data_IF_524823210409
#
_entry.id   IF_524823210409
#
_cell.length_a   1.000
_cell.length_b   1.000
_cell.length_c   1.000
_cell.angle_alpha   90.00
_cell.angle_beta   90.00
_cell.angle_gamma   90.00
#
_symmetry.space_group_name_H-M   'P 1'
#
loop_
_entity.id
_entity.type
_entity.pdbx_description
1 polymer ?
#
# COMPACT_ATOMS: atom_id res chain seq x y z
N UNK A 1 -38.26 3.95 -25.08
CA UNK A 1 -38.24 4.86 -23.90
C UNK A 1 -39.41 5.80 -23.28
N UNK A 2 -39.76 5.52 -22.19
CA UNK A 2 -40.89 6.07 -21.72
C UNK A 2 -40.42 7.36 -21.11
N UNK A 3 -41.21 8.53 -21.00
CA UNK A 3 -41.03 9.58 -20.21
C UNK A 3 -40.67 8.97 -18.48
N UNK A 4 -41.20 8.56 -18.25
CA UNK A 4 -41.37 7.86 -16.89
C UNK A 4 -39.92 7.19 -16.82
N UNK A 5 -39.69 6.33 -16.98
CA UNK A 5 -38.05 5.77 -17.55
C UNK A 5 -36.85 6.84 -17.06
N UNK A 6 -37.00 7.63 -18.03
CA UNK A 6 -36.25 9.33 -18.26
C UNK A 6 -35.95 9.78 -16.55
N UNK A 7 -37.28 10.10 -15.97
CA UNK A 7 -37.57 10.54 -14.59
C UNK A 7 -36.91 9.57 -14.01
N UNK A 8 -37.48 8.16 -13.80
CA UNK A 8 -36.85 7.56 -12.57
C UNK A 8 -35.15 7.30 -13.05
N UNK A 9 -34.32 7.56 -14.29
CA UNK A 9 -32.80 7.73 -14.26
C UNK A 9 -32.58 8.99 -13.66
N UNK A 10 -33.04 9.96 -14.36
CA UNK A 10 -32.73 11.16 -13.76
C UNK A 10 -32.82 11.00 -11.99
N UNK A 11 -34.08 10.75 -11.15
CA UNK A 11 -33.97 10.80 -9.96
C UNK A 11 -33.13 9.54 -9.29
N UNK A 12 -32.76 8.35 -9.84
CA UNK A 12 -31.91 7.80 -9.39
C UNK A 12 -30.36 8.69 -9.23
N UNK A 13 -30.17 9.06 -10.58
CA UNK A 13 -28.84 9.75 -10.42
C UNK A 13 -28.49 10.88 -9.55
N UNK A 14 -29.51 11.87 -9.54
CA UNK A 14 -29.62 12.79 -8.73
C UNK A 14 -29.52 12.32 -6.93
N UNK A 15 -30.33 11.47 -6.73
CA UNK A 15 -30.12 10.65 -5.26
C UNK A 15 -28.91 10.43 -5.24
N UNK A 16 -28.58 9.47 -6.37
CA UNK A 16 -27.33 8.49 -6.03
C UNK A 16 -25.91 9.63 -5.87
N UNK A 17 -25.72 10.59 -6.65
CA UNK A 17 -24.55 12.07 -6.50
C UNK A 17 -25.09 12.78 -5.20
N UNK A 18 -26.02 12.72 -4.49
CA UNK A 18 -26.11 13.29 -3.19
C UNK A 18 -25.71 12.21 -2.11
N UNK A 19 -26.44 11.31 -2.61
CA UNK A 19 -25.98 10.31 -1.33
C UNK A 19 -24.55 9.94 -1.13
N UNK A 20 -23.61 9.62 -2.39
CA UNK A 20 -22.37 9.73 -2.36
C UNK A 20 -21.68 10.79 -2.17
N UNK A 21 -21.85 11.96 -2.28
CA UNK A 21 -21.28 13.06 -1.62
C UNK A 21 -21.08 13.13 0.13
N UNK A 22 -22.47 13.18 0.27
CA UNK A 22 -22.47 12.19 1.99
C UNK A 22 -21.84 11.77 2.74
N UNK A 23 -21.26 10.80 1.89
CA UNK A 23 -20.56 9.59 2.15
C UNK A 23 -19.51 9.95 2.12
N UNK A 24 -18.48 10.98 1.37
CA UNK A 24 -17.05 10.95 1.16
C UNK A 24 -17.24 12.33 2.49
N UNK A 25 -17.98 13.58 2.73
CA UNK A 25 -18.11 13.83 3.81
C UNK A 25 -17.73 13.31 5.40
N UNK A 26 -18.42 11.93 5.60
CA UNK A 26 -18.68 11.55 6.74
C UNK A 26 -17.49 10.86 7.15
N UNK A 27 -16.44 10.07 6.21
CA UNK A 27 -15.15 9.73 5.46
C UNK A 27 -13.80 10.61 6.81
N UNK A 28 -14.54 12.03 5.49
CA UNK A 28 -13.37 12.79 5.75
C UNK A 28 -13.65 13.34 7.48
N UNK A 29 -14.84 13.36 7.90
CA UNK A 29 -14.66 14.21 9.20
C UNK A 29 -14.26 12.85 10.24
N UNK A 30 -12.92 12.17 10.14
CA UNK A 30 -11.86 11.51 11.09
C UNK A 30 -11.44 12.61 11.77
N UNK A 31 -12.03 11.94 13.52
CA UNK A 31 -11.39 13.06 14.31
C UNK A 31 -10.13 12.96 14.34
N UNK A 32 -9.16 14.32 14.46
CA UNK A 32 -7.84 13.84 14.48
C UNK A 32 -7.27 13.10 15.74
N UNK A 33 -6.22 12.80 15.11
CA UNK A 33 -5.46 11.43 15.61
C UNK A 33 -5.36 11.69 17.34
N UNK A 34 -5.53 11.05 18.09
CA UNK A 34 -4.87 11.25 19.27
C UNK A 34 -3.66 11.34 19.84
N UNK A 35 -3.07 12.46 19.70
CA UNK A 35 -1.91 13.23 20.20
C UNK A 35 -1.21 12.14 21.31
N UNK A 36 -0.28 11.45 21.22
CA UNK A 36 0.13 10.32 21.99
C UNK A 36 1.59 11.17 22.53
N UNK A 37 1.52 11.76 23.43
CA UNK A 37 2.56 12.76 23.98
C UNK A 37 3.19 11.74 25.12
N UNK A 38 4.73 11.25 24.13
CA UNK A 38 5.84 10.49 24.74
C UNK A 38 6.58 11.96 25.44
N UNK A 39 6.65 11.37 26.76
CA UNK A 39 7.59 12.18 27.94
C UNK A 39 9.07 11.09 27.73
N UNK A 40 9.81 11.70 26.97
CA UNK A 40 11.15 10.58 27.01
C UNK A 40 12.25 11.48 28.47
N UNK A 41 11.90 10.88 29.59
CA UNK A 41 12.98 10.94 30.50
C UNK A 41 14.27 11.34 30.25
N UNK A 42 15.46 12.18 29.92
CA UNK A 42 16.74 12.26 29.87
C UNK A 42 17.87 11.29 30.54
N UNK A 43 17.22 10.03 30.81
CA UNK A 43 18.12 8.78 31.52
C UNK A 43 17.40 7.48 31.03
N UNK A 44 16.92 7.72 29.91
CA UNK A 44 16.34 6.18 29.07
C UNK A 44 17.22 5.52 28.36
N UNK A 45 18.34 6.38 28.59
CA UNK A 45 20.01 5.28 27.39
C UNK A 45 20.35 4.45 28.50
N UNK A 46 20.37 3.17 28.41
CA UNK A 46 21.77 2.64 29.14
C UNK A 46 22.75 2.76 28.60
N UNK A 47 23.43 3.77 29.67
CA UNK A 47 24.91 3.86 29.62
C UNK A 47 25.76 2.26 29.11
N UNK A 48 25.84 2.07 28.43
CA UNK A 48 26.65 0.71 27.88
C UNK A 48 28.28 1.08 28.40
N UNK A 49 28.46 0.23 29.22
CA UNK A 49 29.72 -0.06 29.96
C UNK A 49 30.61 -0.03 28.47
N UNK A 50 32.48 0.50 28.91
CA UNK A 50 33.25 0.98 28.11
C UNK A 50 33.76 -0.28 27.36
N UNK A 51 34.65 -0.34 26.80
CA UNK A 51 35.56 -1.07 26.16
C UNK A 51 35.56 -2.01 24.80
N UNK A 52 35.35 -0.79 23.70
CA UNK A 52 36.27 -2.35 22.06
C UNK A 52 37.14 -1.00 21.72
N UNK A 53 37.49 -0.51 22.63
CA UNK A 53 38.90 0.15 21.66
C UNK A 53 40.29 -0.25 22.27
N UNK A 54 40.09 -1.45 23.30
CA UNK A 54 41.59 -1.99 23.86
C UNK A 54 41.87 -2.88 22.52
N UNK A 55 43.33 -2.02 21.96
CA UNK A 55 44.29 -3.31 21.16
C UNK A 55 43.90 -4.54 20.95
N UNK A 56 43.33 -4.70 20.20
CA UNK A 56 43.34 -6.19 19.50
C UNK A 56 44.56 -6.64 18.55
N UNK A 57 45.82 -5.61 18.26
CA UNK A 57 47.04 -6.03 17.51
C UNK A 57 48.15 -6.49 18.13
N UNK A 58 48.29 -6.51 19.58
CA UNK A 58 49.35 -7.33 20.05
C UNK A 58 49.43 -8.83 19.92
N UNK A 59 49.65 -9.21 18.40
CA UNK A 59 50.52 -10.78 19.02
C UNK A 59 50.32 -12.10 19.57
N UNK A 60 49.14 -12.92 19.59
CA UNK A 60 49.45 -13.77 19.96
C UNK A 60 48.55 -14.77 18.96
N UNK A 61 49.91 -15.74 17.89
CA UNK A 61 48.97 -16.39 16.71
C UNK A 61 48.84 -17.70 17.73
N UNK A 62 47.03 -18.09 18.29
CA UNK A 62 47.00 -19.26 18.72
C UNK A 62 45.21 -19.69 17.39
N UNK A 63 45.52 -20.26 16.84
CA UNK A 63 44.11 -21.00 16.42
C UNK A 63 42.97 -20.82 17.31
N UNK A 64 41.78 -20.61 17.09
CA UNK A 64 40.34 -20.14 18.24
C UNK A 64 40.25 -22.07 18.12
N UNK A 65 40.23 -22.23 19.20
CA UNK A 65 40.82 -23.87 19.58
C UNK A 65 38.74 -24.44 19.50
N UNK A 66 38.40 -24.92 18.20
CA UNK A 66 36.68 -25.41 18.78
C UNK A 66 36.12 -25.05 17.58
N UNK A 67 36.47 -24.29 16.67
CA UNK A 67 36.24 -23.97 15.40
C UNK A 67 35.19 -25.15 14.43
N UNK A 68 33.89 -24.90 13.83
CA UNK A 68 33.92 -25.93 12.28
C UNK A 68 35.02 -26.50 11.82
N UNK A 69 35.76 -25.79 11.76
CA UNK A 69 36.99 -25.96 10.71
C UNK A 69 38.53 -26.56 11.72
N UNK A 70 38.17 -26.90 12.97
CA UNK A 70 39.18 -27.56 13.95
C UNK A 70 39.09 -28.98 13.32
N UNK A 71 40.15 -29.37 12.66
CA UNK A 71 40.58 -30.77 11.64
C UNK A 71 40.96 -31.58 12.66
N UNK A 72 41.54 -31.33 14.43
CA UNK A 72 42.46 -32.76 15.46
C UNK A 72 41.37 -33.37 15.84
N UNK A 73 40.11 -33.45 15.40
CA UNK A 73 39.61 -34.10 15.92
C UNK A 73 39.74 -36.35 15.08
N UNK A 74 40.23 -35.61 13.81
CA UNK A 74 40.19 -36.66 12.65
C UNK A 74 41.73 -37.27 12.62
N UNK A 75 42.62 -36.79 13.41
CA UNK A 75 43.64 -37.56 13.67
C UNK A 75 44.61 -37.95 15.18
N UNK A 76 43.20 -38.62 15.96
CA UNK A 76 43.48 -39.18 17.28
C UNK A 76 43.21 -40.68 16.96
N UNK A 77 44.61 -41.27 16.06
CA UNK A 77 44.92 -42.37 16.66
C UNK A 77 44.71 -43.63 17.20
N UNK A 78 43.66 -44.05 17.58
CA UNK A 78 42.80 -44.96 18.54
C UNK A 78 44.09 -46.09 18.87
N UNK A 79 44.53 -46.19 20.15
CA UNK A 79 45.20 -47.42 20.54
C UNK A 79 43.74 -48.59 20.69
N UNK A 80 44.60 -49.92 20.48
CA UNK A 80 43.57 -50.81 19.79
C UNK A 80 42.78 -51.92 20.93
N UNK A 81 42.45 -50.87 22.28
CA UNK A 81 41.97 -52.29 23.36
C UNK A 81 40.92 -51.56 24.71
N UNK A 82 40.40 -50.45 24.11
CA UNK A 82 39.15 -50.23 24.84
C UNK A 82 37.66 -51.13 24.36
N UNK A 83 37.39 -51.42 25.27
CA UNK A 83 35.70 -52.06 25.16
C UNK A 83 34.74 -51.00 24.47
N UNK A 84 33.75 -51.80 24.27
CA UNK A 84 32.72 -50.35 23.32
C UNK A 84 31.61 -50.16 24.59
N UNK A 85 31.14 -48.74 24.69
CA UNK A 85 30.50 -48.04 25.74
C UNK A 85 28.71 -48.55 25.60
N UNK A 86 27.91 -49.07 26.38
CA UNK A 86 26.88 -49.62 26.27
C UNK A 86 25.56 -48.81 25.81
N UNK A 87 25.10 -49.54 24.74
CA UNK A 87 23.94 -49.06 24.01
C UNK A 87 22.99 -48.94 24.86
N UNK A 88 22.24 -47.69 25.01
CA UNK A 88 21.12 -47.51 25.15
C UNK A 88 19.58 -47.81 25.39
N UNK A 89 19.61 -48.87 24.66
CA UNK A 89 18.27 -49.24 24.36
C UNK A 89 18.38 -51.29 24.56
N UNK A 90 19.04 -51.14 25.60
CA UNK A 90 17.89 -52.55 26.44
C UNK A 90 17.75 -52.74 27.22
N UNK A 91 16.38 -52.45 27.41
CA UNK A 91 15.67 -53.15 28.77
C UNK A 91 14.66 -54.39 28.83
N UNK A 92 15.44 -54.98 29.49
CA UNK A 92 15.22 -56.76 29.88
C UNK A 92 13.54 -56.83 29.61
N UNK A 93 13.07 -58.21 28.89
CA UNK A 93 11.43 -58.15 28.92
C UNK A 93 10.64 -59.02 29.78
N UNK A 94 10.17 -58.56 29.81
CA UNK A 94 8.44 -59.41 30.86
C UNK A 94 7.87 -59.97 29.98
N UNK A 95 7.72 -61.67 30.06
CA UNK A 95 7.38 -62.07 29.11
C UNK A 95 5.46 -62.14 29.80
N UNK A 96 4.26 -62.22 29.40
CA UNK A 96 3.00 -62.37 29.28
C UNK A 96 1.88 -61.56 30.08
N UNK A 97 1.29 -61.04 29.03
CA UNK A 97 0.03 -60.62 29.06
C UNK A 97 -0.77 -60.14 27.56
N UNK A 98 -1.90 -61.04 26.99
CA UNK A 98 -2.42 -60.70 26.19
C UNK A 98 -3.48 -59.28 26.09
N UNK A 99 -3.33 -58.55 25.28
CA UNK A 99 -4.06 -57.12 24.99
C UNK A 99 -5.02 -57.26 24.15
N UNK A 100 -6.49 -57.68 25.05
CA UNK A 100 -7.24 -57.80 23.82
C UNK A 100 -8.15 -56.27 23.67
N UNK A 101 -8.45 -56.21 22.47
CA UNK A 101 -9.57 -55.15 21.89
C UNK A 101 -10.43 -54.57 22.91
N UNK A 102 -10.76 -53.12 22.70
CA UNK A 102 -12.22 -52.80 22.06
C UNK A 102 -12.54 -51.04 22.51
N UNK A 103 -13.00 -50.52 21.74
CA UNK A 103 -13.17 -49.27 21.38
C UNK A 103 -13.80 -48.71 22.11
N UNK A 104 -14.08 -47.36 22.74
CA UNK A 104 -15.36 -46.58 23.17
C UNK A 104 -15.62 -45.76 21.97
N UNK A 105 -16.61 -45.41 21.82
CA UNK A 105 -17.42 -44.87 20.76
C UNK A 105 -17.77 -43.59 21.39
N UNK A 106 -17.90 -42.53 20.16
CA UNK A 106 -18.26 -41.22 20.62
C UNK A 106 -19.98 -40.61 20.62
N UNK A 107 -20.73 -40.18 21.65
CA UNK A 107 -21.86 -40.57 21.78
C UNK A 107 -22.20 -38.88 22.29
N UNK A 108 -22.84 -38.70 21.47
CA UNK A 108 -23.19 -36.72 21.03
C UNK A 108 -24.57 -36.89 22.60
N UNK A 109 -24.53 -35.77 23.03
CA UNK A 109 -25.64 -35.59 23.95
C UNK A 109 -25.77 -33.73 24.25
N UNK A 110 -26.22 -32.96 23.50
CA UNK A 110 -27.56 -32.22 23.10
C UNK A 110 -27.70 -32.05 24.93
N UNK A 111 -28.12 -30.73 25.19
CA UNK A 111 -28.92 -30.47 26.09
C UNK A 111 -28.78 -29.19 26.99
N UNK A 112 -28.92 -27.73 26.58
CA UNK A 112 -28.50 -26.25 27.57
C UNK A 112 -30.22 -26.15 27.89
N UNK A 113 -30.49 -25.14 28.54
CA UNK A 113 -29.58 -23.97 29.12
C UNK A 113 -30.38 -24.02 30.50
N UNK A 114 -29.49 -23.64 31.93
CA UNK A 114 -30.44 -23.21 33.09
C UNK A 114 -29.38 -21.64 33.46
N UNK A 115 -30.08 -20.54 33.16
CA UNK A 115 -30.11 -19.32 33.92
C UNK A 115 -29.49 -19.32 35.19
N UNK A 116 -28.63 -18.54 35.43
CA UNK A 116 -27.79 -18.42 36.62
C UNK A 116 -27.81 -17.06 36.86
N UNK A 117 -27.94 -15.87 38.03
CA UNK A 117 -27.48 -14.61 37.97
C UNK A 117 -25.59 -14.80 38.21
N UNK A 118 -24.95 -14.25 37.76
CA UNK A 118 -23.44 -13.73 38.08
C UNK A 118 -23.29 -12.80 39.18
N UNK A 119 -23.58 -12.78 40.25
CA UNK A 119 -22.98 -12.15 41.45
C UNK A 119 -21.53 -11.18 41.19
N UNK A 120 -21.26 -9.94 41.41
CA UNK A 120 -20.33 -9.18 41.33
C UNK A 120 -19.62 -9.25 42.70
N UNK A 121 -18.00 -9.77 42.58
CA UNK A 121 -17.74 -9.89 44.21
C UNK A 121 -16.38 -8.66 43.88
N UNK A 122 -16.95 -7.83 44.64
CA UNK A 122 -15.98 -6.42 44.92
C UNK A 122 -15.20 -6.99 45.91
N UNK A 123 -14.18 -7.17 45.91
CA UNK A 123 -12.90 -7.41 46.86
C UNK A 123 -12.34 -5.99 47.09
N UNK A 124 -12.79 -5.21 49.17
CA UNK A 124 -12.14 -4.65 49.93
C UNK A 124 -11.07 -4.85 50.75
N UNK A 125 -9.98 -4.50 50.39
CA UNK A 125 -9.08 -4.10 51.63
C UNK A 125 -7.53 -2.91 51.57
N UNK A 126 -8.17 -1.74 52.43
CA UNK A 126 -7.14 -1.24 52.64
C UNK A 126 -6.80 -1.67 54.57
N UNK A 127 -5.78 -1.95 55.41
CA UNK A 127 -5.21 -0.31 55.93
C UNK A 127 -3.91 -0.11 55.98
N UNK A 128 -4.20 1.21 56.66
CA UNK A 128 -2.96 1.62 58.01
C UNK A 128 -1.57 2.57 57.51
N UNK A 129 -1.97 3.41 57.41
CA UNK A 129 -0.65 4.91 57.81
C UNK A 129 -0.62 5.03 58.83
N UNK A 130 0.98 4.21 59.25
CA UNK A 130 1.29 4.89 61.03
C UNK A 130 1.90 6.05 60.65
N UNK A 131 1.89 7.34 61.65
CA UNK A 131 2.62 8.73 61.51
C UNK A 131 3.81 8.14 62.34
N UNK A 132 5.12 8.36 61.46
CA UNK A 132 6.48 8.52 61.92
C UNK A 132 7.56 9.87 61.64
N UNK A 133 8.30 9.91 62.31
CA UNK A 133 8.28 11.56 63.21
C UNK A 133 9.54 12.02 62.15
N UNK A 134 8.93 13.92 62.13
CA UNK A 134 9.80 15.07 61.19
C UNK A 134 11.09 14.25 61.01
N UNK A 135 11.59 14.57 59.62
CA UNK A 135 12.73 14.36 59.22
C UNK A 135 13.65 16.30 59.40
N UNK A 136 14.53 16.30 60.23
CA UNK A 136 15.65 17.62 60.15
C UNK A 136 16.58 18.14 59.23
N UNK A 137 16.35 19.20 58.84
CA UNK A 137 17.25 20.12 57.62
C UNK A 137 17.41 19.77 56.41
N UNK A 138 17.32 19.61 55.44
CA UNK A 138 18.46 19.43 54.47
C UNK A 138 19.52 20.47 53.82
N UNK A 139 20.69 20.64 53.83
CA UNK A 139 21.28 21.23 53.27
C UNK A 139 21.11 22.05 51.60
N UNK A 140 20.86 23.57 51.49
CA UNK A 140 20.77 23.67 50.45
C UNK A 140 21.90 24.06 49.18
N UNK A 141 21.09 22.89 48.11
CA UNK A 141 21.65 22.78 46.80
C UNK A 141 21.28 24.14 45.78
N UNK A 142 22.08 24.77 45.30
CA UNK A 142 22.18 25.74 44.39
C UNK A 142 21.46 25.35 42.97
N UNK A 143 20.66 26.61 41.98
CA UNK A 143 20.37 26.32 40.93
C UNK A 143 19.52 24.98 40.16
N UNK A 144 18.40 25.37 40.55
CA UNK A 144 16.82 25.16 39.95
C UNK A 144 17.05 26.11 38.68
N UNK A 145 16.93 25.11 37.33
CA UNK A 145 16.73 25.76 36.28
C UNK A 145 15.46 26.46 35.89
N UNK A 146 15.02 27.40 36.03
CA UNK A 146 13.26 27.55 35.55
C UNK A 146 13.12 27.21 34.11
N UNK A 147 12.25 26.42 34.18
CA UNK A 147 11.85 25.61 33.24
C UNK A 147 10.62 26.63 32.16
N UNK A 148 11.00 27.33 31.35
CA UNK A 148 10.50 28.53 30.60
C UNK A 148 9.62 27.66 29.36
N UNK A 149 8.25 27.35 29.74
CA UNK A 149 7.51 26.18 28.96
C UNK A 149 7.33 27.57 27.77
N UNK A 150 8.20 26.93 26.90
CA UNK A 150 7.76 27.80 25.12
C UNK A 150 6.82 27.14 24.30
N UNK A 151 5.64 27.87 24.47
CA UNK A 151 3.91 27.83 23.77
C UNK A 151 4.67 27.06 22.38
N UNK A 152 4.61 26.11 22.13
CA UNK A 152 4.28 25.19 20.57
C UNK A 152 3.29 25.62 20.18
N UNK A 153 3.58 26.71 19.14
CA UNK A 153 2.73 27.12 17.66
C UNK A 153 2.64 25.81 17.42
N UNK A 154 1.19 25.63 16.46
CA UNK A 154 1.28 24.55 15.33
C UNK A 154 1.50 24.92 14.18
N UNK A 155 2.70 24.56 13.64
CA UNK A 155 3.29 24.93 12.25
C UNK A 155 2.27 24.78 11.22
N UNK A 156 1.68 25.64 10.42
CA UNK A 156 0.79 25.62 9.49
C UNK A 156 1.46 25.05 7.96
N UNK A 157 0.94 23.63 8.10
CA UNK A 157 1.51 23.31 6.98
C UNK A 157 0.68 23.79 5.55
N UNK A 158 1.96 24.15 4.37
CA UNK A 158 1.41 24.71 3.35
C UNK A 158 0.59 23.61 2.27
N UNK A 159 1.47 22.96 2.12
CA UNK A 159 0.38 21.79 1.64
C UNK A 159 -0.78 21.21 1.92
N UNK A 160 -0.93 21.26 2.91
CA UNK A 160 -2.87 21.18 3.59
C UNK A 160 -3.40 21.97 3.11
N UNK A 161 -2.95 23.27 3.27
CA UNK A 161 -3.73 24.85 2.90
C UNK A 161 -3.98 24.70 1.38
N UNK A 162 -2.80 24.36 0.73
CA UNK A 162 -2.96 24.23 -0.86
C UNK A 162 -4.02 23.18 -1.65
N UNK A 163 -4.20 22.06 -0.82
CA UNK A 163 -4.72 21.20 -0.59
C UNK A 163 -6.31 21.84 -1.02
N UNK A 164 -6.74 22.37 0.36
CA UNK A 164 -8.24 22.99 0.91
C UNK A 164 -8.45 24.11 -0.30
N UNK A 165 -7.41 24.97 -1.17
CA UNK A 165 -7.81 25.79 -2.24
C UNK A 165 -8.04 24.89 -3.16
N UNK A 166 -7.03 23.61 -3.78
CA UNK A 166 -7.68 22.76 -4.66
C UNK A 166 -9.03 22.44 -4.21
N UNK A 167 -9.79 21.76 -3.26
CA UNK A 167 -10.79 21.32 -3.14
C UNK A 167 -11.56 22.24 -2.95
N UNK A 168 -12.08 23.44 -2.64
CA UNK A 168 -12.99 24.45 -2.87
C UNK A 168 -12.67 25.36 -4.56
N UNK A 169 -11.60 24.92 -5.36
CA UNK A 169 -11.77 25.35 -6.38
C UNK A 169 -12.40 24.53 -7.63
N UNK A 170 -12.47 23.17 -6.78
CA UNK A 170 -12.91 22.23 -7.81
C UNK A 170 -14.69 21.92 -7.40
N UNK A 171 -14.44 22.34 -5.98
CA UNK A 171 -16.23 22.01 -5.83
C UNK A 171 -16.97 23.39 -6.58
N UNK A 172 -16.06 24.71 -6.79
CA UNK A 172 -16.62 25.55 -7.70
C UNK A 172 -16.57 25.58 -9.08
N UNK A 173 -15.72 24.90 -9.40
CA UNK A 173 -15.98 24.43 -10.64
C UNK A 173 -17.22 23.13 -11.26
N UNK A 174 -17.74 22.53 -10.21
CA UNK A 174 -18.78 21.76 -10.15
C UNK A 174 -19.98 22.18 -10.11
N UNK A 175 -20.04 23.39 -9.30
CA UNK A 175 -21.10 24.21 -8.96
C UNK A 175 -21.42 25.20 -10.13
N UNK A 176 -20.80 25.77 -11.34
CA UNK A 176 -20.34 26.38 -12.33
C UNK A 176 -21.11 25.49 -13.76
N UNK A 177 -20.29 24.05 -13.37
CA UNK A 177 -21.04 23.04 -14.56
C UNK A 177 -22.57 22.87 -14.02
N UNK A 178 -22.87 23.05 -13.00
CA UNK A 178 -24.61 22.27 -12.90
C UNK A 178 -25.03 23.19 -12.58
N UNK A 179 -24.84 25.11 -12.83
CA UNK A 179 -25.51 26.15 -12.99
C UNK A 179 -25.65 25.75 -14.72
N UNK A 180 -25.12 25.54 -15.54
CA UNK A 180 -24.48 26.17 -17.07
C UNK A 180 -25.57 24.81 -17.11
N UNK A 181 -25.70 23.68 -16.79
CA UNK A 181 -26.43 22.56 -17.32
C UNK A 181 -28.04 23.12 -16.77
N UNK A 182 -28.09 23.13 -15.70
CA UNK A 182 -29.62 23.55 -15.11
C UNK A 182 -30.55 24.57 -16.03
N UNK A 183 -29.50 26.16 -16.78
CA UNK A 183 -29.87 26.87 -17.60
C UNK A 183 -30.54 26.50 -18.07
N UNK A 184 -29.35 25.50 -19.25
CA UNK A 184 -29.96 25.14 -20.39
C UNK A 184 -31.41 24.16 -20.61
N UNK A 185 -31.47 23.94 -19.54
CA UNK A 185 -33.17 22.62 -19.23
C UNK A 185 -34.03 23.25 -19.25
N UNK A 186 -33.57 24.96 -18.58
CA UNK A 186 -34.61 25.77 -18.12
C UNK A 186 -35.14 26.50 -19.57
N UNK A 187 -34.34 26.73 -20.25
CA UNK A 187 -34.28 27.39 -21.88
C UNK A 187 -35.21 26.27 -23.01
N UNK A 188 -35.22 25.46 -22.94
CA UNK A 188 -35.98 24.42 -23.57
C UNK A 188 -37.69 25.19 -23.48
N UNK A 189 -37.86 25.60 -24.28
CA UNK A 189 -39.41 26.23 -24.91
C UNK A 189 -40.40 25.18 -24.99
N UNK A 190 -41.30 24.92 -24.80
CA UNK A 190 -41.80 24.14 -25.03
C UNK A 190 -42.90 24.14 -26.15
N UNK A 191 -42.41 23.42 -27.69
CA UNK A 191 -43.16 23.79 -28.78
C UNK A 191 -44.47 22.86 -28.80
N UNK A 192 -45.48 23.48 -28.71
CA UNK A 192 -46.78 23.00 -29.02
C UNK A 192 -46.95 21.83 -30.14
N UNK A 193 -47.57 21.06 -30.21
CA UNK A 193 -47.56 19.90 -31.04
C UNK A 193 -48.89 19.82 -32.08
N UNK A 194 -48.53 19.83 -33.34
CA UNK A 194 -48.75 19.82 -34.57
C UNK A 194 -48.32 19.95 -35.78
N UNK A 195 -48.35 18.74 -36.78
CA UNK A 195 -47.46 18.91 -37.71
C UNK A 195 -46.86 17.80 -38.18
N UNK A 196 -47.37 16.75 -38.92
CA UNK A 196 -47.24 16.02 -40.04
C UNK A 196 -45.87 16.19 -40.63
N UNK A 197 -45.15 14.84 -40.61
CA UNK A 197 -44.11 14.54 -41.66
C UNK A 197 -43.03 15.25 -42.29
N UNK A 198 -41.82 14.97 -41.05
CA UNK A 198 -40.42 14.38 -42.50
C UNK A 198 -39.62 13.69 -41.09
N UNK A 199 -39.03 12.26 -41.37
CA UNK A 199 -37.91 12.16 -40.71
C UNK A 199 -36.56 12.58 -41.27
N UNK A 200 -35.91 13.11 -39.97
CA UNK A 200 -34.17 13.21 -40.15
C UNK A 200 -33.78 11.94 -39.66
N UNK A 201 -33.12 11.69 -40.59
CA UNK A 201 -32.26 10.90 -40.17
C UNK A 201 -31.22 11.18 -38.89
N UNK A 202 -31.93 9.90 -38.17
CA UNK A 202 -31.01 10.35 -36.40
C UNK A 202 -29.32 10.02 -37.06
N UNK A 203 -28.68 11.41 -37.23
CA UNK A 203 -27.29 11.67 -36.55
C UNK A 203 -27.50 11.48 -35.14
N UNK A 204 -26.92 10.38 -34.82
CA UNK A 204 -26.89 10.01 -32.80
C UNK A 204 -25.60 10.30 -33.31
N UNK A 205 -25.36 11.91 -32.99
CA UNK A 205 -24.15 13.00 -32.94
C UNK A 205 -24.46 12.08 -30.80
N UNK A 206 -23.73 11.22 -30.62
CA UNK A 206 -22.89 10.57 -29.29
C UNK A 206 -22.20 11.62 -29.41
N UNK A 207 -22.98 12.53 -28.13
CA UNK A 207 -22.03 13.46 -26.81
C UNK A 207 -21.37 12.69 -26.50
N UNK A 208 -19.93 12.88 -27.45
CA UNK A 208 -18.56 12.27 -26.58
C UNK A 208 -18.74 13.13 -25.43
N UNK A 209 -18.73 12.78 -24.19
CA UNK A 209 -18.61 13.12 -22.91
C UNK A 209 -16.89 13.35 -22.53
N UNK A 210 -16.53 14.74 -23.29
CA UNK A 210 -14.96 14.62 -23.73
C UNK A 210 -14.10 14.11 -22.08
N UNK A 211 -13.61 13.05 -22.48
CA UNK A 211 -12.89 12.39 -21.75
C UNK A 211 -12.04 13.00 -21.49
N UNK A 212 -12.11 13.75 -20.05
CA UNK A 212 -10.97 14.94 -19.61
C UNK A 212 -9.71 13.70 -19.06
N UNK A 213 -9.66 12.76 -18.74
CA UNK A 213 -8.22 11.93 -18.84
C UNK A 213 -7.41 12.66 -19.84
N UNK A 214 -5.82 12.24 -19.40
CA UNK A 214 -5.05 12.85 -20.17
C UNK A 214 -4.71 11.75 -21.04
N UNK A 215 -4.32 11.74 -22.12
CA UNK A 215 -3.68 10.36 -23.09
C UNK A 215 -2.98 9.63 -22.69
N UNK A 216 -1.55 10.41 -21.81
CA UNK A 216 -1.32 9.12 -21.20
C UNK A 216 -1.65 8.01 -20.13
N UNK A 217 -2.37 8.70 -19.68
CA UNK A 217 -3.15 8.07 -18.57
C UNK A 217 -4.03 6.93 -18.95
N UNK A 218 -4.20 7.15 -20.65
CA UNK A 218 -5.31 6.24 -21.30
C UNK A 218 -4.38 5.08 -22.06
N UNK A 219 -3.30 5.34 -22.57
CA UNK A 219 -2.34 4.48 -23.09
C UNK A 219 -1.84 3.83 -21.80
N UNK A 220 -1.60 3.96 -20.36
CA UNK A 220 -0.81 3.41 -19.34
C UNK A 220 -2.38 2.27 -19.06
N UNK A 221 -2.94 2.80 -19.20
CA UNK A 221 -4.50 1.39 -19.08
C UNK A 221 -4.39 0.75 -20.16
N UNK A 222 -3.87 0.56 -21.68
CA UNK A 222 -3.72 -0.25 -22.77
C UNK A 222 -4.86 0.25 -23.86
N UNK A 223 -5.20 1.68 -23.36
CA UNK A 223 -5.81 2.31 -24.72
C UNK A 223 -4.75 2.28 -25.95
N UNK A 224 -4.75 1.33 -26.71
CA UNK A 224 -4.08 1.26 -27.72
C UNK A 224 -4.90 2.54 -28.80
N UNK A 225 -5.96 2.17 -28.96
CA UNK A 225 -6.62 3.91 -30.02
C UNK A 225 -6.29 5.06 -29.80
N UNK A 226 -6.36 5.46 -28.60
CA UNK A 226 -5.58 6.87 -27.96
C UNK A 226 -4.05 6.78 -28.05
N UNK A 227 -3.44 5.81 -28.13
CA UNK A 227 -1.49 5.85 -28.23
C UNK A 227 -1.87 6.26 -29.99
N UNK A 228 -2.22 5.34 -30.93
CA UNK A 228 -2.03 6.03 -32.43
C UNK A 228 -2.96 7.05 -32.76
N UNK A 229 -3.75 7.57 -32.19
CA UNK A 229 -4.49 9.27 -32.28
C UNK A 229 -3.33 9.99 -31.75
N UNK A 230 -2.52 9.66 -30.82
CA UNK A 230 -1.26 10.65 -30.52
C UNK A 230 0.05 10.16 -31.56
N UNK A 231 0.39 9.25 -31.78
CA UNK A 231 1.58 9.07 -32.70
C UNK A 231 0.89 10.09 -34.08
N UNK A 232 -0.29 9.53 -34.39
CA UNK A 232 -0.51 10.82 -36.04
C UNK A 232 -0.74 11.93 -35.51
N UNK A 233 -0.76 12.69 -34.32
CA UNK A 233 -0.77 13.96 -34.00
C UNK A 233 0.49 14.53 -34.19
N UNK A 234 1.11 13.82 -33.49
CA UNK A 234 2.99 14.28 -32.98
C UNK A 234 3.74 13.80 -34.70
N UNK A 235 3.37 12.67 -35.63
CA UNK A 235 4.17 12.59 -36.68
C UNK A 235 3.68 13.32 -37.87
N UNK A 236 2.49 14.39 -37.67
CA UNK A 236 1.78 14.99 -38.52
C UNK A 236 1.12 14.50 -40.30
N UNK A 237 1.75 14.83 -41.05
CA UNK A 237 1.99 14.54 -42.25
C UNK A 237 2.84 13.82 -42.88
N UNK A 238 4.16 13.45 -42.00
CA UNK A 238 5.29 12.90 -41.98
C UNK A 238 4.92 11.18 -41.81
N UNK A 239 4.37 10.52 -42.94
CA UNK A 239 4.27 8.95 -42.77
C UNK A 239 5.80 8.11 -41.73
N UNK A 240 7.28 8.92 -42.27
CA UNK A 240 7.98 8.56 -42.20
C UNK A 240 8.60 8.51 -40.51
N UNK A 241 8.06 9.14 -39.65
CA UNK A 241 7.88 9.86 -38.26
C UNK A 241 7.06 9.05 -37.39
N UNK A 242 6.13 8.14 -37.96
CA UNK A 242 5.00 7.74 -37.00
C UNK A 242 5.85 6.14 -36.47
N UNK A 243 6.45 5.52 -37.18
CA UNK A 243 7.00 4.55 -36.40
C UNK A 243 8.31 4.86 -35.12
N UNK A 244 9.05 5.54 -35.80
CA UNK A 244 10.02 6.36 -34.73
C UNK A 244 8.71 6.90 -33.41
N UNK A 245 7.83 7.95 -33.60
CA UNK A 245 6.98 8.07 -32.35
C UNK A 245 6.49 7.03 -31.62
N UNK A 246 5.57 5.66 -32.66
CA UNK A 246 5.10 4.97 -32.15
C UNK A 246 5.93 4.40 -30.93
N UNK A 247 7.35 4.00 -31.09
CA UNK A 247 8.35 3.30 -30.31
C UNK A 247 8.77 4.29 -29.49
N UNK A 248 8.80 5.73 -29.21
CA UNK A 248 9.29 6.41 -28.17
C UNK A 248 7.55 6.48 -27.19
N UNK A 249 6.44 6.11 -27.13
CA UNK A 249 5.08 6.45 -26.56
C UNK A 249 5.40 5.04 -26.19
N UNK A 250 5.68 4.13 -26.31
CA UNK A 250 5.44 2.68 -26.18
C UNK A 250 6.54 3.14 -25.01
N UNK A 251 8.00 2.67 -25.66
CA UNK A 251 9.16 3.42 -24.35
C UNK A 251 8.91 3.91 -23.48
N UNK A 252 8.46 5.02 -23.22
CA UNK A 252 7.97 5.52 -22.31
C UNK A 252 6.71 4.80 -21.30
N UNK A 253 5.76 4.31 -21.97
CA UNK A 253 4.61 3.56 -21.24
C UNK A 253 5.24 2.41 -20.32
N UNK A 254 6.08 1.55 -21.20
CA UNK A 254 6.74 0.74 -20.16
C UNK A 254 8.16 1.25 -19.34
N UNK A 255 8.62 1.61 -19.85
CA UNK A 255 9.62 2.73 -18.55
C UNK A 255 8.59 3.16 -17.17
N UNK A 256 7.92 3.67 -17.72
CA UNK A 256 6.60 4.52 -16.23
C UNK A 256 6.17 3.03 -15.60
N UNK A 257 5.46 1.67 -16.27
CA UNK A 257 5.03 0.83 -15.91
C UNK A 257 6.21 0.19 -14.71
N UNK A 258 7.38 0.25 -15.39
CA UNK A 258 8.59 -0.67 -14.80
C UNK A 258 9.14 0.23 -13.42
N UNK A 259 9.05 1.62 -13.19
CA UNK A 259 9.08 2.38 -12.47
C UNK A 259 8.07 2.54 -11.12
N UNK A 260 6.78 2.16 -11.68
CA UNK A 260 5.63 1.68 -10.82
C UNK A 260 5.89 0.50 -9.94
N UNK A 261 6.53 -0.22 -10.74
CA UNK A 261 6.27 -2.03 -9.98
C UNK A 261 7.41 -1.86 -9.34
N UNK A 262 8.83 -0.99 -9.18
CA UNK A 262 9.89 -0.64 -8.64
C UNK A 262 9.95 0.09 -7.36
N UNK A 263 8.53 1.22 -8.02
CA UNK A 263 8.22 1.72 -6.29
C UNK A 263 6.93 1.01 -5.58
N UNK A 264 6.29 0.11 -6.25
CA UNK A 264 5.55 -0.87 -5.18
C UNK A 264 4.15 -0.05 -5.81
N UNK A 265 4.26 0.55 -6.28
CA UNK A 265 2.83 1.29 -6.82
C UNK A 265 2.21 0.20 -7.36
N UNK A 266 1.04 -0.62 -6.52
CA UNK A 266 0.18 -1.74 -7.33
C UNK A 266 -1.23 -1.72 -6.86
N UNK A 267 -2.46 -1.76 -7.83
CA UNK A 267 -3.64 -1.91 -7.07
C UNK A 267 -3.75 -3.11 -6.76
N UNK A 268 -4.30 -3.48 -5.61
CA UNK A 268 -4.52 -4.93 -5.39
C UNK A 268 -6.06 -5.38 -5.36
N UNK A 269 -6.17 -6.48 -5.71
CA UNK A 269 -7.58 -7.28 -5.76
C UNK A 269 -8.52 -6.82 -4.62
N UNK A 270 -9.78 -6.81 -4.70
CA UNK A 270 -10.64 -6.91 -3.62
C UNK A 270 -11.61 -8.19 -3.65
N UNK A 271 -11.67 -8.36 -2.46
CA UNK A 271 -12.02 -10.04 -2.12
C UNK A 271 -11.03 -10.82 -1.80
N UNK A 272 -9.71 -10.63 -1.61
CA UNK A 272 -8.65 -11.12 -1.62
C UNK A 272 -8.61 -11.28 0.16
N UNK A 273 -8.92 -12.41 1.39
CA UNK A 273 -8.47 -12.86 2.09
C UNK A 273 -7.63 -12.17 2.73
N UNK A 274 -6.47 -12.27 2.04
CA UNK A 274 -4.88 -11.76 3.08
C UNK A 274 -4.84 -10.09 2.64
N UNK A 275 -5.23 -9.38 1.38
CA UNK A 275 -4.81 -8.15 0.73
C UNK A 275 -6.20 -7.20 1.62
N UNK A 276 -6.97 -7.79 1.95
CA UNK A 276 -8.63 -7.45 2.42
C UNK A 276 -8.58 -7.06 3.97
N UNK A 277 -7.25 -7.33 4.52
CA UNK A 277 -6.88 -7.51 5.66
C UNK A 277 -6.56 -5.88 6.23
N UNK A 278 -5.71 -4.94 5.14
CA UNK A 278 -4.95 -4.33 4.94
C UNK A 278 -5.24 -3.25 3.86
N UNK A 279 -5.15 -1.88 4.82
CA UNK A 279 -5.25 -0.54 4.18
C UNK A 279 -4.37 -0.74 2.62
N UNK A 280 -4.61 0.09 1.44
CA UNK A 280 -4.23 0.14 0.05
C UNK A 280 -2.61 0.70 0.60
N UNK A 281 -2.16 2.03 1.36
CA UNK A 281 -1.02 2.31 1.65
C UNK A 281 -0.12 0.96 2.23
N UNK A 282 -1.04 -0.10 3.45
CA UNK A 282 -0.25 -0.94 3.91
C UNK A 282 0.46 -2.46 2.74
N UNK A 283 -1.20 -2.68 2.39
CA UNK A 283 -0.09 -3.32 0.80
C UNK A 283 0.84 -2.92 0.11
N UNK A 284 0.90 -1.56 0.02
CA UNK A 284 2.27 -1.09 -1.00
C UNK A 284 3.57 -1.49 0.44
N UNK A 285 3.25 -1.01 1.58
CA UNK A 285 4.31 -0.87 2.04
C UNK A 285 4.87 -2.94 2.06
N UNK A 286 3.69 -3.44 2.57
CA UNK A 286 4.10 -4.84 2.44
C UNK A 286 5.02 -5.53 1.18
N UNK A 287 4.19 -5.10 -0.25
CA UNK A 287 5.28 -5.66 -1.41
C UNK A 287 6.25 -4.78 -1.49
N UNK A 288 6.54 -3.64 -1.18
CA UNK A 288 7.95 -2.46 -0.88
C UNK A 288 8.97 -3.36 -0.12
N UNK A 289 8.68 -3.53 0.77
CA UNK A 289 9.24 -4.63 2.20
C UNK A 289 9.71 -6.17 1.45
N UNK A 290 9.10 -6.72 0.41
CA UNK A 290 8.76 -8.19 0.06
C UNK A 290 9.81 -7.87 -1.49
N UNK A 291 9.95 -6.74 -2.08
CA UNK A 291 10.59 -6.13 -3.21
C UNK A 291 12.37 -6.12 -2.50
N UNK A 292 11.59 -5.16 -1.48
CA UNK A 292 13.43 -5.04 -0.83
C UNK A 292 14.03 -6.09 -0.33
N UNK A 293 13.41 -7.02 -0.09
CA UNK A 293 14.07 -8.44 0.23
C UNK A 293 13.86 -9.45 -1.00
N UNK A 294 13.95 -9.42 -2.41
CA UNK A 294 14.32 -9.94 -3.35
C UNK A 294 13.15 -10.61 -3.53
N UNK A 295 11.84 -9.80 -2.86
CA UNK A 295 10.38 -10.50 -3.51
C UNK A 295 9.80 -10.01 -4.53
N UNK A 296 10.15 -9.91 -6.14
CA UNK A 296 9.30 -8.97 -6.68
C UNK A 296 7.90 -9.33 -7.51
N UNK A 297 7.08 -8.28 -8.17
CA UNK A 297 6.14 -8.47 -8.54
C UNK A 297 6.54 -8.74 -10.07
N UNK A 298 6.24 -9.91 -11.05
CA UNK A 298 6.97 -10.15 -12.47
C UNK A 298 6.55 -8.70 -13.07
N UNK A 299 5.79 -8.29 -12.81
CA UNK A 299 4.30 -7.20 -13.75
C UNK A 299 3.46 -7.51 -14.34
N UNK A 300 2.96 -9.36 -14.46
CA UNK A 300 1.91 -9.72 -14.66
C UNK A 300 0.31 -10.53 -13.57
N UNK A 301 1.27 -11.21 -13.48
CA UNK A 301 0.55 -11.83 -11.98
C UNK A 301 0.83 -13.03 -11.52
N UNK A 302 2.81 -12.58 -10.96
CA UNK A 302 3.38 -13.43 -10.42
C UNK A 302 4.41 -13.23 -9.42
N UNK A 303 5.74 -14.12 -8.92
CA UNK A 303 6.76 -13.85 -8.64
C UNK A 303 7.66 -13.43 -9.88
N UNK A 304 8.51 -12.49 -9.74
CA UNK A 304 9.24 -12.03 -10.63
C UNK A 304 10.49 -13.93 -10.40
N UNK A 305 11.14 -13.97 -11.66
CA UNK A 305 11.55 -15.24 -11.33
C UNK A 305 11.51 -16.62 -11.04
N UNK A 306 10.44 -16.45 -10.54
CA UNK A 306 9.54 -17.98 -9.80
C UNK A 306 9.95 -17.71 -7.95
N UNK A 307 10.12 -16.47 -7.89
CA UNK A 307 11.17 -16.63 -6.42
C UNK A 307 10.02 -15.94 -5.50
N UNK A 308 9.00 -17.20 -5.20
CA UNK A 308 8.27 -17.10 -4.10
C UNK A 308 8.57 -16.63 -2.10
N UNK A 309 7.82 -15.75 -1.85
CA UNK A 309 8.71 -15.92 -0.41
C UNK A 309 8.14 -17.16 0.47
N UNK A 310 8.46 -17.26 1.49
CA UNK A 310 8.36 -18.26 2.73
C UNK A 310 6.80 -17.56 3.90
N UNK A 311 6.73 -18.33 4.03
CA UNK A 311 5.92 -17.77 5.63
C UNK A 311 6.25 -16.75 6.51
N UNK A 312 7.50 -17.09 6.84
CA UNK A 312 8.64 -16.21 7.70
C UNK A 312 8.58 -14.74 7.18
N UNK A 313 9.02 -14.86 5.80
CA UNK A 313 9.47 -13.56 4.48
C UNK A 313 7.94 -12.74 4.79
N UNK A 314 7.06 -13.46 4.79
CA UNK A 314 6.16 -12.62 4.60
C UNK A 314 5.12 -11.99 6.20
N UNK A 315 5.91 -12.76 7.34
CA UNK A 315 5.53 -11.88 8.71
C UNK A 315 6.26 -10.89 8.44
N UNK A 316 7.54 -10.97 8.47
CA UNK A 316 8.63 -9.75 8.07
C UNK A 316 8.20 -8.86 7.32
N UNK A 317 7.42 -8.90 6.26
CA UNK A 317 7.19 -7.46 5.78
C UNK A 317 5.75 -7.04 6.08
N UNK A 318 5.02 -8.22 6.88
CA UNK A 318 3.75 -7.47 7.35
C UNK A 318 4.19 -6.94 8.80
N UNK A 319 5.17 -7.51 9.56
CA UNK A 319 5.49 -6.31 10.44
C UNK A 319 6.18 -5.19 10.22
N UNK A 320 6.67 -5.02 8.89
CA UNK A 320 7.73 -3.35 8.68
C UNK A 320 5.87 -2.47 8.16
N UNK A 321 4.94 -3.01 7.52
CA UNK A 321 3.75 -1.82 7.18
C UNK A 321 3.10 -1.52 8.76
N UNK A 322 3.84 -2.03 9.90
CA UNK A 322 3.37 -1.86 11.58
C UNK A 322 1.85 -2.70 11.69
N UNK A 323 2.30 -3.95 11.31
CA UNK A 323 0.58 -4.83 11.67
C UNK A 323 1.54 -5.96 12.38
N UNK A 324 0.71 -5.90 13.59
CA UNK A 324 1.11 -7.10 14.46
C UNK A 324 0.49 -8.84 14.20
N UNK A 325 1.71 -9.56 13.18
CA UNK A 325 1.39 -10.92 12.67
C UNK A 325 0.59 -11.49 13.21
N UNK A 326 0.20 -11.56 14.73
CA UNK A 326 -0.63 -12.25 15.52
C UNK A 326 -2.10 -11.65 15.15
N UNK A 327 -2.36 -10.54 14.79
CA UNK A 327 -3.89 -9.91 14.67
C UNK A 327 -4.51 -10.54 13.16
N UNK A 328 -3.47 -11.01 12.42
CA UNK A 328 -4.46 -11.29 10.94
C UNK A 328 -4.65 -12.95 11.67
N UNK A 329 -6.16 -12.97 11.46
CA UNK A 329 -7.05 -13.80 11.25
C UNK A 329 -6.32 -15.12 10.13
N UNK A 330 -6.37 -14.34 9.03
CA UNK A 330 -6.77 -15.42 8.34
C UNK A 330 -4.85 -15.10 7.05
N UNK A 331 -3.98 -16.22 7.87
CA UNK A 331 -2.61 -15.92 6.60
C UNK A 331 -2.91 -17.08 5.74
N UNK A 332 -2.67 -16.68 4.18
CA UNK A 332 -2.42 -17.21 3.55
C UNK A 332 -1.54 -18.94 3.42
N UNK A 333 -1.83 -19.81 2.54
CA UNK A 333 -1.02 -20.62 2.73
C UNK A 333 0.33 -20.74 2.25
N UNK A 334 1.06 -21.91 1.84
CA UNK A 334 2.46 -21.41 0.48
C UNK A 334 1.92 -21.33 -0.27
N UNK A 335 1.05 -22.44 -1.32
CA UNK A 335 0.65 -22.74 -2.44
C UNK A 335 -0.47 -20.97 -2.41
N UNK A 336 -1.00 -20.45 -1.30
CA UNK A 336 -1.53 -19.29 -1.55
C UNK A 336 -0.54 -17.84 -2.03
N UNK A 337 0.15 -18.08 -0.76
CA UNK A 337 1.75 -16.90 -1.32
C UNK A 337 2.15 -17.36 -2.48
N UNK A 338 1.93 -18.29 -3.30
CA UNK A 338 2.89 -18.40 -4.64
C UNK A 338 1.35 -17.60 -5.65
N UNK A 339 0.39 -17.71 -5.34
CA UNK A 339 -0.76 -17.14 -5.91
C UNK A 339 -0.96 -15.55 -5.92
N UNK A 340 0.00 -15.24 -4.79
CA UNK A 340 -1.06 -13.95 -3.93
C UNK A 340 -0.94 -12.34 -5.02
N UNK A 341 0.08 -12.33 -5.96
CA UNK A 341 -0.01 -11.73 -7.28
C UNK A 341 -0.83 -11.44 -8.39
N UNK A 342 -1.88 -13.26 -8.20
CA UNK A 342 -2.51 -13.11 -10.03
C UNK A 342 -2.96 -12.31 -10.17
N UNK A 343 -3.44 -11.28 -9.43
CA UNK A 343 -4.96 -10.54 -9.68
C UNK A 343 -4.39 -8.99 -9.06
N UNK A 344 -3.16 -8.57 -9.02
CA UNK A 344 -2.54 -7.33 -8.72
C UNK A 344 -2.29 -7.44 -9.93
N UNK A 345 -2.90 -5.56 -9.97
CA UNK A 345 -2.57 -4.83 -11.26
C UNK A 345 -1.34 -3.83 -11.05
N UNK A 346 -0.52 -3.30 -12.11
CA UNK A 346 0.24 -1.93 -11.96
C UNK A 346 -0.50 -1.14 -12.20
N UNK A 347 -0.62 0.05 -10.88
CA UNK A 347 -0.98 1.24 -10.92
C UNK A 347 -0.14 2.17 -11.62
N UNK A 348 0.26 2.57 -12.91
CA UNK A 348 1.11 3.25 -13.64
C UNK A 348 0.67 4.71 -13.41
N UNK A 349 -0.66 4.64 -13.40
CA UNK A 349 -1.36 6.09 -13.79
C UNK A 349 -1.55 6.92 -12.58
N UNK A 350 -1.97 6.17 -11.15
CA UNK A 350 -1.22 6.26 -9.87
C UNK A 350 0.00 7.19 -9.78
N UNK A 351 1.21 6.41 -10.48
CA UNK A 351 2.30 6.24 -10.09
C UNK A 351 2.63 7.74 -10.87
N UNK A 352 2.05 8.13 -12.05
CA UNK A 352 2.40 8.94 -12.48
C UNK A 352 1.82 10.77 -12.10
N UNK A 353 0.61 10.06 -11.79
CA UNK A 353 -0.15 11.47 -11.37
C UNK A 353 0.05 12.33 -9.95
N UNK A 354 0.67 10.87 -9.28
CA UNK A 354 1.18 11.02 -7.66
C UNK A 354 2.33 11.57 -7.76
N UNK A 355 3.63 11.91 -8.95
CA UNK A 355 5.16 12.23 -8.93
C UNK A 355 4.83 13.64 -10.28
N UNK A 356 4.57 13.94 -11.06
CA UNK A 356 4.44 14.31 -12.12
C UNK A 356 3.17 14.55 -12.79
N UNK A 357 1.97 15.27 -12.15
CA UNK A 357 0.36 15.73 -12.49
C UNK A 357 0.53 16.23 -13.56
N UNK A 358 1.68 17.18 -13.62
CA UNK A 358 1.43 18.51 -15.20
C UNK A 358 2.87 18.05 -15.89
N UNK A 359 3.26 16.78 -16.05
CA UNK A 359 4.27 16.03 -16.78
C UNK A 359 5.24 16.84 -16.87
N UNK A 360 6.03 16.98 -16.24
CA UNK A 360 7.70 17.87 -16.12
C UNK A 360 8.45 16.99 -16.46
N UNK A 361 8.97 17.74 -17.33
CA UNK A 361 10.20 17.17 -17.99
C UNK A 361 11.70 16.38 -17.48
N UNK A 362 11.50 17.27 -16.06
CA UNK A 362 12.69 16.57 -15.16
C UNK A 362 12.47 15.40 -14.51
N UNK A 363 11.08 15.60 -13.96
CA UNK A 363 10.12 14.72 -13.21
C UNK A 363 9.83 13.52 -14.15
N UNK A 364 9.39 13.25 -15.24
CA UNK A 364 9.08 12.10 -16.49
C UNK A 364 9.96 11.89 -16.61
N UNK A 365 11.14 12.52 -16.41
CA UNK A 365 12.84 11.70 -16.92
C UNK A 365 13.45 11.08 -16.17
N UNK A 366 12.91 11.37 -14.63
CA UNK A 366 13.51 10.46 -13.48
C UNK A 366 12.49 9.21 -13.55
N UNK A 367 11.31 8.92 -13.35
CA UNK A 367 10.48 8.22 -13.84
C UNK A 367 10.59 6.88 -14.42
N UNK A 368 10.60 7.61 -15.56
CA UNK A 368 11.20 6.80 -16.93
C UNK A 368 12.21 6.51 -16.82
N UNK A 369 13.30 6.60 -15.88
CA UNK A 369 14.81 6.69 -16.06
C UNK A 369 15.80 7.00 -17.35
N UNK A 370 17.36 7.21 -16.84
CA UNK A 370 17.98 8.29 -18.08
C UNK A 370 18.98 7.68 -18.69
N UNK A 371 18.37 5.84 -18.99
CA UNK A 371 19.37 5.07 -20.43
C UNK A 371 18.32 4.12 -21.31
N UNK A 372 17.01 5.00 -21.53
CA UNK A 372 16.56 4.22 -22.62
C UNK A 372 16.53 4.80 -24.05
N UNK A 373 17.19 4.84 -24.95
CA UNK A 373 17.59 5.39 -26.12
C UNK A 373 16.45 5.82 -27.12
N UNK A 374 15.12 4.69 -26.90
CA UNK A 374 13.85 4.91 -27.42
C UNK A 374 13.54 6.02 -27.34
N UNK A 375 13.25 6.98 -26.19
CA UNK A 375 13.05 7.61 -25.38
C UNK A 375 14.07 9.12 -26.10
N UNK A 376 14.90 8.93 -26.46
CA UNK A 376 15.95 10.44 -26.98
C UNK A 376 15.29 10.78 -28.16
N UNK A 377 14.08 10.91 -29.01
CA UNK A 377 13.01 10.99 -29.84
C UNK A 377 12.12 12.10 -29.07
N UNK A 378 11.21 11.52 -28.32
CA UNK A 378 10.46 12.16 -27.01
C UNK A 378 11.49 12.94 -26.47
N UNK A 379 12.57 13.14 -25.77
CA UNK A 379 13.10 14.02 -24.83
C UNK A 379 13.53 15.44 -25.65
N UNK A 380 14.03 15.08 -26.97
CA UNK A 380 14.12 16.07 -27.98
C UNK A 380 13.15 16.88 -28.25
N UNK A 381 11.73 16.64 -28.54
CA UNK A 381 10.49 17.01 -29.00
C UNK A 381 9.61 17.38 -27.50
N UNK A 382 10.13 17.20 -26.27
CA UNK A 382 8.76 17.01 -24.87
C UNK A 382 7.67 18.10 -25.34
N UNK A 383 8.78 19.50 -25.97
CA UNK A 383 7.52 20.47 -25.86
C UNK A 383 6.29 20.23 -26.52
N UNK A 384 6.59 19.40 -27.61
CA UNK A 384 5.44 19.49 -28.77
C UNK A 384 4.70 17.52 -28.04
N UNK A 385 5.25 17.05 -27.39
CA UNK A 385 4.49 15.47 -27.05
C UNK A 385 3.88 16.35 -25.74
N UNK A 386 4.70 16.96 -25.12
CA UNK A 386 3.67 17.18 -23.60
C UNK A 386 2.23 17.54 -23.66
N UNK A 387 1.90 18.40 -24.61
CA UNK A 387 0.68 18.90 -24.30
C UNK A 387 -0.66 17.32 -25.23
N UNK A 388 -0.11 17.26 -26.36
CA UNK A 388 -0.77 16.60 -27.07
C UNK A 388 -1.05 15.21 -25.94
N UNK A 389 0.15 14.98 -24.85
CA UNK A 389 0.22 13.36 -24.01
C UNK A 389 -0.50 14.10 -22.70
N UNK A 390 -0.49 15.22 -22.60
CA UNK A 390 -1.93 15.95 -21.21
C UNK A 390 -3.29 15.88 -21.96
N UNK A 391 -3.43 15.70 -23.04
CA UNK A 391 -4.88 15.44 -23.81
C UNK A 391 -5.01 17.29 -24.12
N UNK A 392 -4.33 18.18 -24.05
CA UNK A 392 -4.46 19.35 -24.94
C UNK A 392 -4.58 19.39 -26.36
N UNK A 393 -5.97 18.86 -26.47
CA UNK A 393 -6.32 18.83 -28.36
C UNK A 393 -5.94 20.08 -28.97
N UNK A 394 -4.86 20.38 -29.96
CA UNK A 394 -4.38 21.36 -30.46
C UNK A 394 -5.60 21.53 -31.54
N UNK A 395 -6.83 22.63 -31.17
CA UNK A 395 -7.42 22.75 -32.35
C UNK A 395 -6.56 23.60 -33.52
N UNK A 396 -6.51 22.85 -34.30
CA UNK A 396 -5.87 23.23 -35.75
C UNK A 396 -6.81 24.65 -36.15
N UNK A 397 -6.00 25.70 -35.55
CA UNK A 397 -7.03 26.36 -36.82
C UNK A 397 -6.13 26.34 -38.02
N UNK A 398 -7.35 26.14 -38.94
CA UNK A 398 -7.42 25.76 -40.63
C UNK A 398 -6.08 26.88 -41.47
#
# INVERSE_FOLDING_TARGET
>A
MTASEFAFLALGLVLGVASGSAIVVVLGSRPPAREVRLTVGHDAVPKRAATLSSDAFMAHSEPARGGPADRRRLDRDAPANDPPPPSPFAAPGVPGRPVMSAPSAFATATGGPLAGPIIRTTVPSWPARTPGPVPSPRPAAPDRPVMTAVPAMPERDPSIDALRIQAVLAAQHAQAAGRLTASALLQTKPVDAEGEVAAPAARVATAEAVDVTPAIIRILRGDHRVLLRVVEELAGADDAMRRPWQAAIVGLAESLIRGAIQAGTLTFPVGNPFWDTFTTAQCRTIAGSLAASGFRFDGIDGWADDHVPTYRDMTAAVAVAGTEPRRIRAWPTQEQIAGLYREVTVAADDFLVRRSPDLDLVEVRELAGTKVPELQLLWQHWDLARPVLAGQVRLRQG
#
